data_IF_365606259091
#
_entry.id   IF_365606259091
#
_cell.length_a   1.000
_cell.length_b   1.000
_cell.length_c   1.000
_cell.angle_alpha   90.00
_cell.angle_beta   90.00
_cell.angle_gamma   90.00
#
_symmetry.space_group_name_H-M   'P 1'
#
loop_
_entity.id
_entity.type
_entity.pdbx_description
1 polymer ?
#
# COMPACT_ATOMS: atom_id res chain seq x y z
N UNK A 1 -24.67 -41.71 23.05
CA UNK A 1 -24.52 -40.32 22.95
C UNK A 1 -23.09 -39.67 23.33
N UNK A 2 -22.07 -39.53 23.00
CA UNK A 2 -20.81 -39.27 22.36
C UNK A 2 -20.87 -38.02 23.26
N UNK A 3 -21.21 -37.60 24.87
CA UNK A 3 -20.48 -36.56 25.27
C UNK A 3 -18.98 -35.97 25.82
N UNK A 4 -18.81 -35.86 24.32
CA UNK A 4 -17.00 -35.27 24.72
C UNK A 4 -17.03 -34.14 25.27
N UNK A 5 -16.34 -34.32 26.16
CA UNK A 5 -15.94 -33.02 26.65
C UNK A 5 -14.69 -32.15 25.66
N UNK A 6 -15.21 -31.12 25.59
CA UNK A 6 -14.35 -30.34 25.05
C UNK A 6 -14.13 -29.15 25.75
N UNK A 7 -13.15 -28.40 25.55
CA UNK A 7 -12.24 -27.17 25.96
C UNK A 7 -11.64 -27.02 24.60
N UNK A 8 -12.07 -24.78 24.63
CA UNK A 8 -11.34 -24.54 23.42
C UNK A 8 -10.71 -22.91 23.93
N UNK A 9 -9.83 -22.37 23.04
CA UNK A 9 -9.25 -21.16 23.89
C UNK A 9 -8.90 -20.61 22.45
N UNK A 10 -9.72 -19.09 22.54
CA UNK A 10 -10.21 -18.28 21.49
C UNK A 10 -9.03 -16.88 21.90
N UNK A 11 -8.30 -16.46 20.55
CA UNK A 11 -7.68 -15.68 20.59
C UNK A 11 -7.77 -14.61 19.79
N UNK A 12 -8.50 -13.55 19.63
CA UNK A 12 -8.74 -12.35 19.27
C UNK A 12 -7.77 -11.23 19.54
N UNK A 13 -7.14 -10.90 18.16
CA UNK A 13 -6.08 -10.03 18.04
C UNK A 13 -6.34 -8.74 17.08
N UNK A 14 -6.64 -7.76 17.86
CA UNK A 14 -7.06 -6.55 16.88
C UNK A 14 -6.14 -5.44 16.99
N UNK A 15 -5.65 -5.11 15.15
CA UNK A 15 -4.77 -4.19 14.85
C UNK A 15 -5.39 -3.02 14.11
N UNK A 16 -4.71 -1.59 13.95
CA UNK A 16 -5.20 -1.02 13.42
C UNK A 16 -5.29 -0.94 11.75
N UNK A 17 -4.42 -2.08 11.82
CA UNK A 17 -4.29 -1.81 10.24
C UNK A 17 -3.75 -3.40 9.93
N UNK A 18 -3.77 -4.81 8.44
CA UNK A 18 -4.32 -3.67 7.30
C UNK A 18 -5.91 -3.29 7.23
N UNK A 19 -6.20 -2.70 6.67
CA UNK A 19 -7.93 -1.89 6.38
C UNK A 19 -8.52 -3.21 6.20
N UNK A 20 -9.60 -3.92 6.56
CA UNK A 20 -10.84 -4.51 6.23
C UNK A 20 -10.23 -5.99 7.12
N UNK A 21 -8.79 -6.00 7.26
CA UNK A 21 -8.32 -7.33 8.07
C UNK A 21 -7.92 -6.60 9.60
N UNK A 22 -8.30 -5.78 10.40
CA UNK A 22 -7.90 -5.15 12.13
C UNK A 22 -8.20 -6.65 12.64
N UNK A 23 -9.29 -7.40 12.35
CA UNK A 23 -9.56 -8.26 13.66
C UNK A 23 -9.32 -9.70 13.63
N UNK A 24 -8.18 -10.59 13.48
CA UNK A 24 -7.63 -11.51 13.50
C UNK A 24 -7.88 -12.52 14.51
N UNK A 25 -8.86 -13.93 14.47
CA UNK A 25 -9.51 -14.72 15.38
C UNK A 25 -8.75 -16.20 15.25
N UNK A 26 -8.48 -16.48 16.13
CA UNK A 26 -7.79 -17.84 16.07
C UNK A 26 -8.30 -18.72 17.07
N UNK A 27 -8.36 -19.75 17.09
CA UNK A 27 -9.44 -20.81 18.35
C UNK A 27 -8.76 -22.16 17.82
N UNK A 28 -8.16 -22.46 19.45
CA UNK A 28 -7.12 -23.75 19.51
C UNK A 28 -8.32 -24.49 20.28
N UNK A 29 -7.94 -25.83 19.73
CA UNK A 29 -9.09 -27.18 20.82
C UNK A 29 -8.01 -27.79 21.30
N UNK A 30 -8.11 -28.32 22.34
CA UNK A 30 -6.86 -29.19 23.26
C UNK A 30 -7.47 -30.71 22.38
N UNK A 31 -6.08 -31.30 22.22
CA UNK A 31 -6.46 -32.12 21.94
C UNK A 31 -6.94 -33.55 23.33
N UNK A 32 -7.84 -34.49 23.15
CA UNK A 32 -8.25 -35.49 23.76
C UNK A 32 -6.66 -35.97 25.26
N UNK A 33 -6.09 -36.29 24.58
CA UNK A 33 -4.91 -36.84 25.59
C UNK A 33 -4.38 -35.44 26.32
N UNK A 34 -4.68 -34.16 26.00
CA UNK A 34 -3.95 -33.07 26.93
C UNK A 34 -5.13 -32.64 27.89
N UNK A 35 -6.60 -33.15 27.74
CA UNK A 35 -7.70 -32.82 28.64
C UNK A 35 -7.59 -33.55 29.92
N UNK A 36 -8.39 -32.24 30.39
CA UNK A 36 -8.68 -33.08 32.10
C UNK A 36 -9.55 -33.94 32.08
N UNK A 37 -9.42 -34.95 33.13
CA UNK A 37 -10.54 -36.03 33.49
C UNK A 37 -11.37 -35.47 33.80
N UNK A 38 -13.11 -35.62 33.36
CA UNK A 38 -14.15 -34.98 33.08
C UNK A 38 -14.56 -35.22 35.19
N UNK A 39 -14.29 -36.30 35.76
CA UNK A 39 -14.68 -36.33 37.14
C UNK A 39 -13.87 -35.17 37.71
N UNK A 40 -12.42 -35.00 37.37
CA UNK A 40 -11.51 -33.60 38.42
C UNK A 40 -12.73 -32.38 37.81
N UNK A 41 -12.69 -32.22 37.16
CA UNK A 41 -13.47 -30.42 36.52
C UNK A 41 -15.14 -31.02 37.10
N UNK A 42 -15.80 -31.87 37.16
CA UNK A 42 -17.06 -32.02 37.89
C UNK A 42 -16.67 -32.08 39.45
N UNK A 43 -15.80 -32.75 40.07
CA UNK A 43 -15.55 -32.10 41.54
C UNK A 43 -15.12 -30.79 41.43
N UNK A 44 -14.16 -30.09 41.00
CA UNK A 44 -14.24 -28.92 41.59
C UNK A 44 -15.58 -27.57 40.84
N UNK A 45 -16.46 -28.17 40.02
CA UNK A 45 -17.23 -27.30 39.96
C UNK A 45 -18.49 -27.93 41.22
N UNK A 46 -18.38 -28.83 41.49
CA UNK A 46 -18.91 -29.27 42.67
C UNK A 46 -18.30 -28.51 44.54
N UNK A 47 -17.59 -28.35 44.07
CA UNK A 47 -16.87 -27.41 45.54
C UNK A 47 -15.85 -28.27 46.28
N UNK A 48 -16.00 -29.56 45.40
CA UNK A 48 -15.21 -30.57 46.83
C UNK A 48 -13.65 -30.81 46.24
N UNK A 49 -12.98 -30.04 44.99
CA UNK A 49 -11.42 -30.16 44.54
C UNK A 49 -11.29 -28.12 43.99
N UNK A 50 -10.63 -28.01 44.21
CA UNK A 50 -10.59 -26.01 43.60
C UNK A 50 -9.55 -26.29 42.58
N UNK A 51 -9.22 -26.94 41.64
CA UNK A 51 -7.98 -27.13 40.64
C UNK A 51 -8.14 -27.93 40.18
N UNK A 52 -7.92 -28.17 38.83
CA UNK A 52 -7.32 -28.98 37.66
C UNK A 52 -6.88 -28.56 36.53
N UNK A 53 -5.86 -29.76 36.19
CA UNK A 53 -4.32 -29.07 34.87
C UNK A 53 -5.42 -29.36 33.76
N UNK A 54 -4.50 -28.64 32.79
CA UNK A 54 -5.11 -28.55 31.53
C UNK A 54 -3.51 -28.38 30.57
N UNK A 55 -3.25 -29.72 29.69
CA UNK A 55 -1.59 -29.50 29.13
C UNK A 55 -1.59 -28.97 28.24
N UNK A 56 -0.93 -28.45 26.96
CA UNK A 56 -0.57 -28.46 25.66
C UNK A 56 -1.68 -27.11 25.70
N UNK A 57 -2.21 -26.61 26.20
CA UNK A 57 -3.40 -25.55 25.55
C UNK A 57 -3.14 -24.38 24.50
N UNK A 58 -2.09 -23.48 24.40
CA UNK A 58 -2.38 -23.07 23.15
C UNK A 58 -0.72 -22.75 22.56
N UNK A 59 -0.05 -22.89 21.49
CA UNK A 59 0.85 -22.26 21.64
C UNK A 59 1.31 -20.41 21.74
N UNK A 60 2.35 -20.57 22.76
CA UNK A 60 3.45 -19.01 23.39
C UNK A 60 3.65 -18.44 22.22
N UNK A 61 3.69 -18.48 20.89
CA UNK A 61 3.77 -17.66 19.72
C UNK A 61 3.32 -17.37 18.75
N UNK A 62 2.40 -16.24 18.50
CA UNK A 62 1.77 -16.25 17.51
C UNK A 62 2.54 -15.29 16.48
N UNK A 63 2.64 -15.18 15.42
CA UNK A 63 3.15 -14.40 14.20
C UNK A 63 1.93 -14.30 13.68
N UNK A 64 1.66 -12.74 14.01
CA UNK A 64 0.08 -11.69 12.80
C UNK A 64 1.30 -11.64 11.83
N UNK A 65 0.71 -11.99 10.49
CA UNK A 65 0.94 -11.64 9.10
C UNK A 65 0.65 -10.62 8.62
N UNK A 66 0.79 -9.96 7.99
CA UNK A 66 0.34 -8.73 6.99
C UNK A 66 -0.95 -9.02 6.24
N UNK A 67 -0.72 -9.86 5.75
CA UNK A 67 -2.32 -10.63 5.17
C UNK A 67 -3.71 -10.98 6.26
N UNK A 68 -3.01 -10.79 7.25
CA UNK A 68 -4.07 -10.61 8.25
C UNK A 68 -4.66 -12.43 8.98
N UNK A 69 -3.41 -13.06 8.72
CA UNK A 69 -3.61 -14.66 9.13
C UNK A 69 -2.80 -14.83 10.86
N UNK A 70 -2.97 -15.68 11.13
CA UNK A 70 -2.26 -16.15 12.47
C UNK A 70 -1.42 -17.34 11.92
N UNK A 71 0.02 -16.95 12.04
CA UNK A 71 0.90 -18.43 11.93
C UNK A 71 1.62 -19.06 13.27
N UNK A 72 2.05 -20.19 13.26
CA UNK A 72 2.39 -20.31 14.49
C UNK A 72 4.17 -20.45 14.08
N UNK A 73 4.59 -20.14 15.40
CA UNK A 73 5.99 -20.19 14.84
C UNK A 73 6.79 -22.20 15.62
N UNK A 74 6.86 -22.90 14.92
CA UNK A 74 7.33 -24.45 15.25
C UNK A 74 8.62 -24.06 16.43
N UNK A 75 8.62 -23.98 17.64
CA UNK A 75 9.85 -24.00 18.39
C UNK A 75 9.34 -25.28 19.32
N UNK A 76 10.62 -26.25 19.22
CA UNK A 76 9.91 -26.89 20.40
C UNK A 76 9.96 -26.96 21.98
N UNK A 77 8.69 -27.67 22.30
CA UNK A 77 8.20 -27.48 23.88
C UNK A 77 7.47 -25.81 23.94
N UNK A 78 6.82 -25.56 23.22
CA UNK A 78 6.31 -23.94 23.45
C UNK A 78 4.71 -23.73 23.28
N UNK A 79 4.63 -25.15 23.63
CA UNK A 79 3.07 -24.75 24.27
C UNK A 79 2.60 -24.64 25.81
N UNK A 80 1.48 -23.43 26.52
CA UNK A 80 1.63 -23.54 27.76
C UNK A 80 0.34 -24.27 27.81
N UNK A 81 0.76 -24.92 29.36
CA UNK A 81 -0.06 -25.97 29.82
C UNK A 81 -0.42 -24.70 31.32
N UNK A 82 -1.06 -25.53 32.35
CA UNK A 82 -1.39 -24.58 33.66
C UNK A 82 -2.46 -24.79 34.14
N UNK A 83 -2.95 -24.49 35.62
CA UNK A 83 -4.00 -24.70 36.54
C UNK A 83 -5.14 -23.95 36.44
N UNK A 84 -6.32 -24.54 36.09
CA UNK A 84 -7.05 -23.45 36.43
C UNK A 84 -7.72 -24.00 37.79
N UNK A 85 -7.55 -22.86 38.40
CA UNK A 85 -8.45 -22.93 39.95
C UNK A 85 -9.70 -22.17 40.14
N UNK A 86 -10.71 -22.67 40.86
CA UNK A 86 -12.04 -21.80 40.97
C UNK A 86 -11.81 -21.20 42.35
N UNK A 87 -11.84 -19.96 42.58
CA UNK A 87 -11.87 -19.38 43.32
C UNK A 87 -13.67 -18.94 44.15
N UNK A 88 -13.64 -19.09 45.61
CA UNK A 88 -15.20 -19.30 45.97
C UNK A 88 -14.59 -18.27 46.92
N UNK A 89 -14.80 -17.39 47.03
CA UNK A 89 -14.70 -15.75 47.88
C UNK A 89 -15.98 -15.09 48.27
N UNK A 90 -16.33 -13.85 47.67
CA UNK A 90 -17.88 -13.22 47.72
C UNK A 90 -18.38 -13.71 46.55
N UNK A 91 -17.36 -13.65 45.25
CA UNK A 91 -18.05 -13.99 44.40
C UNK A 91 -17.58 -14.96 43.65
N UNK A 92 -18.25 -15.96 42.49
CA UNK A 92 -17.22 -17.15 41.71
C UNK A 92 -16.19 -16.64 40.26
N UNK A 93 -15.37 -17.07 40.69
CA UNK A 93 -14.63 -16.81 39.15
C UNK A 93 -13.20 -17.52 39.24
N UNK A 94 -12.77 -17.98 37.83
CA UNK A 94 -11.73 -18.99 37.80
C UNK A 94 -10.40 -17.93 37.16
N UNK A 95 -9.57 -18.48 38.11
CA UNK A 95 -7.85 -17.87 37.84
C UNK A 95 -7.25 -19.16 36.60
N UNK A 96 -6.57 -19.08 36.07
CA UNK A 96 -5.58 -19.39 35.23
C UNK A 96 -3.95 -19.26 35.64
N UNK A 97 -3.79 -20.68 36.47
CA UNK A 97 -2.06 -20.26 36.61
C UNK A 97 -1.40 -20.67 35.44
N UNK A 98 -0.44 -20.86 35.22
CA UNK A 98 0.56 -20.80 33.98
C UNK A 98 1.73 -21.38 34.70
N UNK A 99 2.29 -23.18 34.44
CA UNK A 99 3.03 -23.74 34.80
C UNK A 99 3.86 -23.69 34.37
N UNK A 100 4.13 -23.56 32.90
CA UNK A 100 5.55 -23.19 32.05
C UNK A 100 5.74 -21.65 31.93
N UNK A 101 5.60 -20.96 32.42
CA UNK A 101 5.27 -19.25 32.60
C UNK A 101 6.89 -18.95 32.48
N UNK A 102 7.53 -17.71 31.44
CA UNK A 102 8.53 -17.25 31.17
C UNK A 102 8.49 -16.64 32.48
N UNK A 103 9.85 -16.53 32.87
CA UNK A 103 10.10 -15.89 34.70
C UNK A 103 10.20 -14.39 34.11
N UNK A 104 10.32 -13.65 32.90
CA UNK A 104 11.00 -12.22 32.30
C UNK A 104 9.95 -11.64 32.76
N UNK A 105 9.05 -11.38 33.09
CA UNK A 105 7.89 -10.36 33.46
C UNK A 105 7.34 -10.28 35.05
N UNK A 106 8.45 -10.05 35.79
CA UNK A 106 7.91 -9.50 37.12
C UNK A 106 7.72 -10.61 38.21
N UNK A 107 7.25 -11.91 38.03
CA UNK A 107 6.50 -12.59 39.15
C UNK A 107 5.21 -12.77 38.76
N UNK A 108 4.63 -12.43 37.72
CA UNK A 108 3.15 -12.73 37.10
C UNK A 108 3.03 -14.11 36.69
N UNK A 109 1.80 -14.98 37.31
CA UNK A 109 1.61 -16.64 37.11
C UNK A 109 0.86 -16.05 36.21
N UNK A 110 0.06 -15.46 35.58
CA UNK A 110 -0.20 -15.21 34.58
C UNK A 110 -0.64 -16.21 32.92
N UNK A 111 -1.40 -16.42 32.21
CA UNK A 111 -1.52 -16.93 30.56
C UNK A 111 -0.36 -15.99 29.84
N UNK A 112 0.43 -16.24 29.62
CA UNK A 112 1.42 -15.52 28.71
C UNK A 112 1.37 -15.63 27.36
N UNK A 113 1.41 -14.86 26.34
CA UNK A 113 1.24 -15.04 25.08
C UNK A 113 2.17 -14.07 24.19
N UNK A 114 2.61 -14.21 23.64
CA UNK A 114 4.23 -13.38 22.36
C UNK A 114 3.56 -13.39 21.31
N UNK A 115 3.22 -11.87 21.05
CA UNK A 115 2.86 -11.68 19.36
C UNK A 115 3.86 -11.04 19.09
N UNK A 116 3.98 -11.67 17.76
CA UNK A 116 4.95 -10.64 16.74
C UNK A 116 4.39 -10.64 15.81
N UNK A 117 3.68 -8.91 15.41
CA UNK A 117 3.19 -8.54 14.75
C UNK A 117 4.48 -8.30 13.09
N UNK A 118 4.16 -8.50 12.34
CA UNK A 118 4.41 -8.05 11.12
C UNK A 118 4.35 -6.48 10.50
N UNK A 119 4.89 -5.95 10.38
CA UNK A 119 5.16 -4.78 10.04
C UNK A 119 3.59 -5.09 8.34
N UNK A 120 2.86 -3.64 8.79
CA UNK A 120 2.11 -3.71 7.24
C UNK A 120 1.97 -2.42 6.97
N UNK A 121 2.75 -2.77 5.30
CA UNK A 121 3.00 -1.72 4.05
C UNK A 121 2.04 -0.65 4.76
N UNK A 122 2.80 0.82 5.03
CA UNK A 122 2.04 2.37 5.34
C UNK A 122 1.66 2.37 3.84
N UNK A 123 0.25 2.71 4.22
CA UNK A 123 -1.08 3.64 3.23
C UNK A 123 -0.35 4.19 2.67
N UNK A 124 0.26 4.83 0.96
CA UNK A 124 0.70 5.67 0.53
C UNK A 124 -0.26 5.49 -0.59
N UNK A 125 -0.10 6.69 -1.08
CA UNK A 125 -0.55 7.27 -2.89
C UNK A 125 -0.39 5.75 -3.68
N UNK A 126 0.97 5.61 -3.19
CA UNK A 126 1.49 4.67 -3.91
C UNK A 126 1.10 3.08 -4.46
N UNK A 127 1.24 2.74 -2.95
CA UNK A 127 0.65 1.43 -2.54
C UNK A 127 -0.91 1.52 -3.05
N UNK A 128 -1.98 2.37 -2.98
CA UNK A 128 -3.43 2.22 -3.17
C UNK A 128 -3.62 2.54 -4.67
N UNK A 129 -2.96 3.13 -5.14
CA UNK A 129 -3.12 3.32 -7.06
C UNK A 129 -2.15 1.83 -7.15
N UNK A 130 -1.39 1.59 -6.79
CA UNK A 130 -0.82 0.71 -7.68
C UNK A 130 -1.06 -0.61 -7.28
N UNK A 131 -1.99 -1.12 -6.38
CA UNK A 131 -3.04 -2.00 -6.22
C UNK A 131 -4.47 -1.83 -6.53
N UNK A 132 -4.67 -0.84 -7.19
CA UNK A 132 -6.01 -0.41 -7.71
C UNK A 132 -5.64 -0.23 -8.94
N UNK A 133 -4.96 0.35 -9.76
CA UNK A 133 -4.27 0.15 -11.07
C UNK A 133 -3.29 -1.23 -10.91
N UNK A 134 -3.73 -2.05 -11.95
CA UNK A 134 -2.82 -2.97 -12.38
C UNK A 134 -1.48 -2.51 -13.16
N UNK A 135 -0.26 -3.08 -13.01
CA UNK A 135 1.04 -2.71 -13.90
C UNK A 135 1.08 -2.72 -14.93
N UNK A 136 0.02 -3.42 -15.36
CA UNK A 136 -0.75 -3.28 -16.97
C UNK A 136 -1.08 -2.05 -17.28
N UNK A 137 -2.00 -1.72 -16.73
CA UNK A 137 -2.14 -0.26 -16.71
C UNK A 137 -1.47 0.73 -16.90
N UNK A 138 -0.47 0.76 -15.99
CA UNK A 138 0.66 1.78 -15.84
C UNK A 138 1.26 1.52 -17.12
N UNK A 139 1.83 0.59 -17.57
CA UNK A 139 2.56 -0.15 -18.96
C UNK A 139 1.61 0.36 -20.55
N UNK A 140 0.42 0.13 -20.53
CA UNK A 140 -0.20 0.21 -21.17
C UNK A 140 -0.41 2.05 -21.64
N UNK A 141 -0.57 2.36 -20.38
CA UNK A 141 -0.81 4.41 -20.80
C UNK A 141 0.76 4.76 -21.07
N UNK A 142 1.80 4.10 -20.42
CA UNK A 142 2.99 4.56 -21.18
C UNK A 142 3.56 4.86 -21.89
N UNK A 143 3.50 3.02 -22.92
CA UNK A 143 3.74 3.00 -24.37
C UNK A 143 2.72 3.76 -24.99
N UNK A 144 1.49 3.63 -25.24
CA UNK A 144 0.44 5.44 -25.60
C UNK A 144 0.70 6.68 -25.11
N UNK A 145 1.39 6.70 -24.56
CA UNK A 145 1.38 8.64 -24.45
C UNK A 145 3.36 8.78 -25.18
N UNK A 146 4.33 7.67 -24.84
CA UNK A 146 5.40 7.64 -26.04
C UNK A 146 5.12 7.12 -27.03
N UNK A 147 3.99 6.36 -27.46
CA UNK A 147 4.20 6.06 -28.71
C UNK A 147 3.12 7.42 -30.13
N UNK A 148 1.98 8.06 -28.64
CA UNK A 148 1.71 9.18 -29.62
C UNK A 148 2.50 10.66 -29.76
N UNK A 149 3.25 10.62 -28.71
CA UNK A 149 4.23 11.67 -28.74
C UNK A 149 5.50 11.38 -29.92
N UNK A 150 6.12 10.36 -29.81
CA UNK A 150 6.85 10.05 -31.31
C UNK A 150 5.88 9.83 -32.44
N UNK A 151 4.76 9.90 -32.86
CA UNK A 151 3.83 10.22 -33.21
C UNK A 151 3.78 11.76 -33.75
N UNK A 152 3.24 12.42 -32.87
CA UNK A 152 3.29 13.97 -33.10
C UNK A 152 4.55 14.46 -33.63
N UNK A 153 6.09 14.07 -33.56
CA UNK A 153 7.00 14.65 -33.69
C UNK A 153 7.02 14.56 -35.39
N UNK A 154 6.30 13.05 -35.69
CA UNK A 154 6.44 13.00 -37.00
C UNK A 154 5.30 13.24 -38.24
N UNK A 155 4.05 13.89 -37.73
CA UNK A 155 3.18 13.55 -38.39
C UNK A 155 2.88 15.29 -38.85
N UNK A 156 3.67 16.31 -38.26
CA UNK A 156 3.38 17.30 -38.78
C UNK A 156 4.72 18.44 -39.77
N UNK A 157 5.44 17.39 -40.34
CA UNK A 157 6.75 17.56 -41.10
C UNK A 157 5.62 18.42 -42.05
N UNK A 158 5.15 17.56 -43.17
CA UNK A 158 4.68 18.49 -44.59
C UNK A 158 3.95 19.35 -43.71
N UNK A 159 2.87 20.03 -42.97
CA UNK A 159 3.09 21.66 -42.92
C UNK A 159 3.64 22.84 -42.89
N UNK A 160 5.14 21.79 -41.79
CA UNK A 160 5.97 23.04 -41.85
C UNK A 160 6.69 23.47 -42.83
N UNK A 161 7.31 22.35 -43.69
CA UNK A 161 7.69 22.42 -45.37
C UNK A 161 7.65 23.78 -45.55
N UNK A 162 6.49 24.47 -45.97
CA UNK A 162 6.48 26.39 -46.50
C UNK A 162 7.25 26.86 -45.82
N UNK A 163 7.97 26.80 -44.08
CA UNK A 163 8.46 27.68 -43.33
C UNK A 163 9.56 27.54 -42.72
N UNK A 164 9.86 26.19 -43.40
CA UNK A 164 11.43 25.54 -42.95
C UNK A 164 12.20 24.86 -44.23
N UNK A 165 11.53 24.85 -45.02
CA UNK A 165 12.74 24.57 -46.14
C UNK A 165 12.44 25.99 -47.33
N UNK A 166 13.14 27.35 -47.01
CA UNK A 166 12.81 28.06 -48.18
C UNK A 166 14.75 28.80 -48.29
N UNK A 167 14.49 28.39 -49.81
CA UNK A 167 15.97 29.03 -50.33
C UNK A 167 17.18 29.79 -49.54
N UNK A 168 16.26 31.18 -49.13
CA UNK A 168 17.16 32.13 -48.46
C UNK A 168 16.12 32.91 -47.37
N UNK A 169 16.64 33.36 -46.34
CA UNK A 169 15.81 34.43 -45.44
C UNK A 169 16.40 35.74 -45.15
N UNK A 170 17.05 36.16 -46.03
CA UNK A 170 17.93 37.53 -45.53
C UNK A 170 16.77 38.56 -45.44
N UNK A 171 16.39 38.46 -46.87
CA UNK A 171 15.42 39.93 -46.78
C UNK A 171 14.28 39.94 -45.97
N UNK A 172 13.63 38.70 -45.15
CA UNK A 172 13.11 38.54 -44.19
C UNK A 172 13.34 39.22 -42.84
N UNK A 173 15.17 38.26 -42.79
CA UNK A 173 15.29 38.64 -41.78
C UNK A 173 16.22 40.67 -41.70
N UNK A 174 16.01 41.17 -42.62
CA UNK A 174 16.13 42.67 -42.95
C UNK A 174 15.02 43.41 -42.16
N UNK A 175 13.92 42.36 -42.96
CA UNK A 175 12.65 43.52 -42.21
C UNK A 175 12.35 43.12 -40.71
N UNK A 176 12.83 41.98 -39.97
CA UNK A 176 12.86 41.72 -38.51
C UNK A 176 14.06 42.47 -38.08
N UNK A 177 15.20 43.03 -38.82
CA UNK A 177 15.86 43.82 -38.48
C UNK A 177 15.40 45.19 -38.24
N UNK A 178 14.76 45.71 -39.32
CA UNK A 178 14.29 47.05 -39.26
C UNK A 178 13.05 47.38 -38.49
N UNK A 179 12.06 46.20 -37.95
CA UNK A 179 11.02 45.78 -37.02
C UNK A 179 11.98 46.29 -35.61
N UNK A 180 13.07 45.92 -35.49
CA UNK A 180 13.70 45.68 -34.50
C UNK A 180 14.38 47.42 -33.84
N UNK A 181 15.27 48.29 -35.10
CA UNK A 181 15.53 49.03 -35.09
C UNK A 181 14.35 49.75 -34.80
N UNK A 182 13.32 50.22 -35.22
CA UNK A 182 12.47 51.03 -35.32
C UNK A 182 11.51 51.30 -33.42
N UNK A 183 11.75 49.80 -33.33
CA UNK A 183 11.18 49.63 -31.89
C UNK A 183 12.40 50.38 -30.90
N UNK A 184 13.62 50.16 -31.26
CA UNK A 184 14.59 50.67 -30.34
C UNK A 184 14.69 52.50 -30.62
N UNK A 185 14.13 53.24 -31.43
CA UNK A 185 14.54 54.37 -31.90
C UNK A 185 12.63 54.69 -31.14
N UNK A 186 12.06 53.97 -31.14
CA UNK A 186 10.73 54.47 -30.48
C UNK A 186 9.46 54.80 -32.09
N UNK A 187 10.21 54.85 -32.72
CA UNK A 187 9.34 54.81 -34.29
C UNK A 187 8.41 54.11 -34.43
N UNK A 188 6.63 54.35 -33.61
CA UNK A 188 5.73 52.93 -33.11
C UNK A 188 4.94 52.93 -35.06
N UNK A 189 5.26 54.17 -35.66
CA UNK A 189 4.56 54.24 -37.09
C UNK A 189 5.42 53.27 -38.05
N UNK A 190 6.28 53.57 -37.86
CA UNK A 190 7.35 52.26 -38.97
C UNK A 190 7.37 50.91 -38.70
N UNK A 191 7.32 50.76 -37.18
CA UNK A 191 7.31 49.48 -36.45
C UNK A 191 6.02 49.31 -36.75
N UNK A 192 4.88 49.58 -36.85
CA UNK A 192 3.36 49.07 -37.24
C UNK A 192 3.95 48.83 -38.55
N UNK A 193 4.13 49.67 -39.48
CA UNK A 193 3.99 49.39 -41.10
C UNK A 193 4.43 48.37 -41.39
N UNK A 194 5.60 47.95 -41.00
CA UNK A 194 6.57 46.55 -41.58
C UNK A 194 6.24 45.61 -40.78
N UNK A 195 5.74 45.40 -39.60
CA UNK A 195 4.61 44.40 -38.78
C UNK A 195 3.78 44.24 -39.90
N UNK A 196 3.04 44.97 -40.30
CA UNK A 196 2.23 44.28 -40.75
C UNK A 196 2.57 43.72 -42.73
N UNK A 197 3.59 44.27 -42.62
CA UNK A 197 4.19 43.73 -44.21
C UNK A 197 4.71 42.33 -44.01
N UNK A 198 5.68 41.97 -42.64
CA UNK A 198 5.99 41.05 -41.99
C UNK A 198 4.56 39.53 -42.33
N UNK A 199 3.10 40.11 -41.51
CA UNK A 199 2.14 39.12 -41.73
C UNK A 199 1.73 38.70 -43.00
N UNK A 200 1.63 40.16 -43.83
CA UNK A 200 0.91 39.55 -44.94
C UNK A 200 1.89 38.34 -46.12
N UNK A 201 2.92 38.52 -45.73
CA UNK A 201 4.14 37.82 -46.74
C UNK A 201 3.59 36.40 -45.84
N UNK A 202 3.80 36.18 -44.71
CA UNK A 202 3.69 34.85 -43.89
C UNK A 202 2.22 34.41 -44.23
N UNK A 203 1.44 35.17 -44.73
CA UNK A 203 0.08 35.16 -45.18
C UNK A 203 -0.37 34.30 -46.65
N UNK A 204 0.82 35.19 -47.38
CA UNK A 204 0.49 34.48 -48.89
C UNK A 204 1.53 33.43 -48.94
N UNK A 205 1.20 32.45 -49.52
CA UNK A 205 3.11 31.48 -49.51
C UNK A 205 3.66 31.76 -51.15
N UNK A 206 2.92 32.62 -51.84
CA UNK A 206 3.16 32.92 -53.17
C UNK A 206 4.50 34.53 -52.80
N UNK A 207 3.59 35.32 -52.07
CA UNK A 207 4.66 36.68 -51.50
C UNK A 207 5.83 35.50 -50.62
N UNK A 208 5.45 34.77 -49.57
CA UNK A 208 6.99 34.15 -48.82
C UNK A 208 7.76 33.52 -50.21
N UNK A 209 7.20 32.99 -50.89
CA UNK A 209 8.43 32.25 -51.91
C UNK A 209 9.20 33.08 -52.40
N UNK A 210 8.50 34.43 -53.16
CA UNK A 210 9.40 35.64 -53.64
C UNK A 210 10.10 36.26 -52.95
N UNK A 211 9.92 36.58 -51.64
CA UNK A 211 10.92 36.94 -50.82
C UNK A 211 12.18 36.30 -49.86
N UNK A 212 11.67 34.84 -50.29
CA UNK A 212 12.68 34.05 -50.21
C UNK A 212 13.55 33.59 -51.47
N UNK A 213 13.75 33.83 -52.41
CA UNK A 213 14.32 33.40 -53.52
C UNK A 213 15.90 33.72 -53.41
N UNK A 214 16.83 33.01 -53.62
CA UNK A 214 18.48 33.57 -53.48
C UNK A 214 18.42 34.19 -54.89
N UNK A 215 19.21 35.61 -54.09
CA UNK A 215 19.77 36.24 -55.13
C UNK A 215 20.68 35.80 -55.97
#
# INVERSE_FOLDING_TARGET
>A
MDDNMKITFTWVLSRDRPKGKEVVRNTWIVDEPNLPERTDVQKVLNGSLNSFTINNVYPRFFRVTGSGDIRLLELENNSVSGNLVMNHANYEWWSFHDTTAFKGCGGVAGPTAIVVSEETPPTGILGDTLSKFSIWGLYITFVLAVGRFIRLQCSDLRMRIPYENLPSCDRLLAICEDIYAARAEDELGVEEVLYWTLVKIYRSPHMLLEYTKAD
#
